data_IF_561219529382
#
_entry.id   IF_561219529382
#
_cell.length_a   1.000
_cell.length_b   1.000
_cell.length_c   1.000
_cell.angle_alpha   90.00
_cell.angle_beta   90.00
_cell.angle_gamma   90.00
#
_symmetry.space_group_name_H-M   'P 1'
#
loop_
_entity.id
_entity.type
_entity.pdbx_description
1 polymer ?
#
# COMPACT_ATOMS: atom_id res chain seq x y z
N UNK A 1 17.08 -8.41 -2.27
CA UNK A 1 15.83 -8.08 -1.85
C UNK A 1 15.68 -7.55 -1.03
N UNK A 2 14.65 -6.12 -0.91
CA UNK A 2 14.58 -5.29 0.29
C UNK A 2 14.23 -5.85 1.35
N UNK A 3 15.14 -5.60 2.50
CA UNK A 3 15.31 -6.27 3.85
C UNK A 3 15.64 -4.91 4.91
N UNK A 4 15.07 -4.87 6.07
CA UNK A 4 15.94 -3.76 6.78
C UNK A 4 17.57 -4.23 7.10
N UNK A 5 18.58 -3.06 7.19
CA UNK A 5 19.91 -3.49 7.65
C UNK A 5 19.78 -3.83 9.34
N UNK A 6 19.24 -2.95 9.90
CA UNK A 6 19.04 -3.31 11.20
C UNK A 6 17.74 -3.30 12.16
N UNK A 7 17.25 -4.35 12.86
CA UNK A 7 16.30 -4.02 13.68
C UNK A 7 16.48 -4.19 14.97
N UNK A 8 15.44 -3.68 15.89
CA UNK A 8 15.89 -3.93 17.41
C UNK A 8 15.79 -4.79 18.04
N UNK A 9 14.51 -5.42 17.29
CA UNK A 9 13.86 -6.96 17.86
C UNK A 9 13.81 -7.71 16.76
N UNK A 10 14.32 -9.16 16.66
CA UNK A 10 14.58 -9.81 15.47
C UNK A 10 13.31 -10.80 15.52
N UNK A 11 12.06 -11.04 16.06
CA UNK A 11 10.79 -11.43 15.82
C UNK A 11 9.83 -10.61 16.30
N UNK A 12 8.92 -10.20 15.47
CA UNK A 12 7.54 -9.50 16.40
C UNK A 12 6.23 -10.39 16.23
N UNK A 13 5.82 -9.18 17.17
CA UNK A 13 4.34 -9.93 17.47
C UNK A 13 3.24 -10.37 15.94
N UNK A 14 2.48 -10.55 15.92
CA UNK A 14 1.55 -10.77 15.00
C UNK A 14 0.76 -9.74 14.36
N UNK A 15 0.02 -8.94 15.79
CA UNK A 15 -0.19 -7.89 15.52
C UNK A 15 -2.08 -7.81 15.08
N UNK A 16 -2.91 -6.52 14.64
CA UNK A 16 -3.62 -6.82 14.12
C UNK A 16 -3.66 -5.53 12.88
N UNK A 17 -4.57 -5.64 11.97
CA UNK A 17 -4.35 -5.03 10.48
C UNK A 17 -5.62 -4.08 10.58
N UNK A 18 -6.26 -3.63 11.55
CA UNK A 18 -7.72 -2.92 11.75
C UNK A 18 -7.07 -1.53 11.30
N UNK A 19 -7.99 -0.63 10.91
CA UNK A 19 -8.54 0.94 10.24
C UNK A 19 -7.82 1.41 9.08
N UNK A 20 -8.20 2.31 9.01
CA UNK A 20 -7.55 2.98 7.21
C UNK A 20 -5.97 3.77 7.54
N UNK A 21 -5.32 3.73 6.80
CA UNK A 21 -4.20 4.54 6.82
C UNK A 21 -4.35 6.07 6.80
N UNK A 22 -3.64 6.42 7.67
CA UNK A 22 -3.81 7.94 8.25
C UNK A 22 -2.77 8.89 7.44
N UNK A 23 -1.77 8.28 7.19
CA UNK A 23 -0.45 8.30 6.19
C UNK A 23 -0.18 8.14 4.94
N UNK A 24 0.51 8.47 4.16
CA UNK A 24 1.19 7.46 2.89
C UNK A 24 -0.05 7.13 1.94
N UNK A 25 -1.61 7.95 2.23
CA UNK A 25 -2.79 7.76 1.44
C UNK A 25 -2.70 8.40 0.02
N UNK A 26 -1.92 9.77 -0.10
CA UNK A 26 -1.56 10.46 -1.30
C UNK A 26 -0.75 10.36 -2.04
N UNK A 27 -0.53 10.98 -3.62
CA UNK A 27 0.37 10.86 -4.30
C UNK A 27 1.24 12.02 -4.25
N UNK A 28 2.64 11.85 -3.91
CA UNK A 28 3.56 12.74 -3.28
C UNK A 28 4.76 12.96 -4.58
N UNK A 29 5.33 11.74 -5.19
CA UNK A 29 6.65 12.06 -6.51
C UNK A 29 6.13 11.74 -7.55
N UNK A 30 5.30 11.17 -7.94
CA UNK A 30 4.24 10.46 -9.16
C UNK A 30 3.16 11.05 -9.25
N UNK A 31 2.60 10.94 -10.91
CA UNK A 31 1.32 12.07 -10.53
C UNK A 31 0.01 10.41 -10.98
N UNK A 32 0.81 9.14 -11.14
CA UNK A 32 -0.15 8.27 -11.19
C UNK A 32 0.16 7.34 -10.21
N UNK A 33 -0.51 6.33 -9.39
CA UNK A 33 0.03 5.87 -8.39
C UNK A 33 -1.09 4.49 -8.20
N UNK A 34 -0.91 3.16 -7.27
CA UNK A 34 -1.25 2.33 -7.04
C UNK A 34 -1.59 2.41 -5.21
N UNK A 35 -3.17 2.43 -4.78
CA UNK A 35 -3.90 2.22 -3.50
C UNK A 35 -4.46 1.38 -3.45
N UNK A 36 -4.31 1.02 -1.70
CA UNK A 36 -4.94 -0.78 -1.40
C UNK A 36 -6.07 0.01 -0.95
N UNK A 37 -7.28 -1.15 -1.38
CA UNK A 37 -8.35 -1.08 -0.98
C UNK A 37 -8.87 -1.97 0.37
N UNK A 38 -7.94 -2.73 0.67
CA UNK A 38 -7.79 -4.37 1.17
C UNK A 38 -6.97 -3.88 2.66
N UNK A 39 -7.00 -4.03 3.32
CA UNK A 39 -5.56 -4.75 4.55
C UNK A 39 -4.66 -6.25 4.48
N UNK A 40 -3.33 -5.93 4.62
CA UNK A 40 -2.90 -7.06 3.95
C UNK A 40 -1.32 -7.24 4.01
N UNK A 41 -0.68 -7.73 4.30
CA UNK A 41 0.69 -8.47 4.15
C UNK A 41 1.53 -8.26 2.71
N UNK A 42 2.11 -7.25 2.33
CA UNK A 42 2.79 -7.78 0.94
C UNK A 42 4.16 -7.93 1.46
N UNK A 43 4.73 -9.37 1.09
CA UNK A 43 6.43 -9.43 0.94
C UNK A 43 7.02 -8.83 0.29
N UNK A 44 8.41 -9.01 0.56
CA UNK A 44 9.70 -8.27 -0.21
C UNK A 44 9.62 -8.53 -1.70
N UNK A 45 9.36 -10.28 -1.99
CA UNK A 45 9.43 -10.68 -3.35
C UNK A 45 8.70 -9.81 -4.39
N UNK A 46 6.99 -10.07 -3.26
CA UNK A 46 5.37 -9.41 -4.20
C UNK A 46 6.11 -8.07 -4.41
N UNK A 47 6.46 -7.24 -3.59
CA UNK A 47 7.02 -5.75 -4.50
C UNK A 47 8.13 -5.77 -5.20
N UNK A 48 8.77 -6.72 -5.22
CA UNK A 48 9.92 -6.52 -6.32
C UNK A 48 9.23 -7.28 -7.71
N UNK A 49 8.34 -8.26 -7.63
CA UNK A 49 7.71 -8.46 -8.50
C UNK A 49 6.64 -7.88 -9.28
N UNK A 50 6.14 -7.33 -8.95
CA UNK A 50 5.26 -5.47 -8.97
C UNK A 50 5.89 -4.30 -9.66
N UNK A 51 7.20 -4.21 -8.93
CA UNK A 51 8.22 -3.31 -9.84
C UNK A 51 8.48 -3.89 -11.15
N UNK A 52 9.19 -5.17 -11.19
CA UNK A 52 9.73 -5.72 -12.40
C UNK A 52 8.37 -5.74 -13.38
N UNK A 53 7.35 -6.03 -13.25
CA UNK A 53 5.86 -6.08 -13.76
C UNK A 53 5.46 -4.65 -14.24
N UNK A 54 5.90 -2.95 -13.65
CA UNK A 54 5.79 -1.97 -14.12
C UNK A 54 6.79 -1.93 -15.21
N UNK A 55 7.76 -2.12 -14.54
CA UNK A 55 9.09 -1.62 -15.68
C UNK A 55 9.28 -2.05 -16.95
N UNK A 56 8.74 -3.44 -17.33
CA UNK A 56 8.92 -4.44 -18.15
C UNK A 56 7.84 -3.50 -19.25
N UNK A 57 6.63 -3.53 -18.60
CA UNK A 57 5.69 -2.91 -19.53
C UNK A 57 5.95 -1.63 -19.82
N UNK A 58 6.76 -0.34 -19.14
CA UNK A 58 6.62 0.67 -19.48
C UNK A 58 8.47 0.91 -20.62
N UNK A 59 8.66 -0.24 -21.13
CA UNK A 59 9.96 -0.64 -21.59
C UNK A 59 11.21 0.03 -20.60
N UNK A 60 11.13 0.58 -19.29
CA UNK A 60 11.79 1.52 -18.66
C UNK A 60 11.38 2.91 -18.71
N UNK A 61 10.87 3.30 -19.21
CA UNK A 61 10.40 4.48 -19.64
C UNK A 61 9.76 5.40 -18.46
N UNK A 62 9.87 6.68 -18.19
CA UNK A 62 9.38 6.93 -16.53
C UNK A 62 9.85 6.74 -15.63
N UNK A 63 9.16 7.34 -14.01
CA UNK A 63 9.71 7.26 -13.08
C UNK A 63 9.28 6.23 -12.12
N UNK A 64 9.47 5.41 -11.21
CA UNK A 64 8.76 4.31 -10.54
C UNK A 64 9.44 4.15 -8.88
N UNK A 65 8.46 4.45 -8.47
CA UNK A 65 8.45 5.21 -6.36
C UNK A 65 7.82 3.77 -5.77
N UNK A 66 8.85 3.04 -5.15
CA UNK A 66 8.21 2.25 -4.36
C UNK A 66 8.16 3.01 -2.64
N UNK A 67 6.75 2.99 -2.69
CA UNK A 67 6.19 4.18 -1.32
C UNK A 67 6.28 3.17 0.32
N UNK A 68 6.30 1.57 0.17
CA UNK A 68 6.21 0.59 0.86
C UNK A 68 7.52 0.29 1.09
N UNK A 69 7.45 -0.12 2.40
CA UNK A 69 8.97 -1.28 3.17
C UNK A 69 8.61 -2.33 3.88
N UNK A 70 9.01 -3.45 3.52
CA UNK A 70 9.14 -4.33 4.06
C UNK A 70 9.94 -4.52 5.10
N UNK A 71 8.85 -3.84 6.69
CA UNK A 71 10.19 -3.71 7.73
C UNK A 71 9.48 -4.74 9.04
N UNK A 72 8.21 -5.35 8.64
CA UNK A 72 7.67 -6.20 9.49
C UNK A 72 8.52 -8.09 9.41
N UNK A 73 8.75 -8.46 10.26
CA UNK A 73 9.46 -10.09 10.16
C UNK A 73 8.41 -11.04 10.35
N UNK A 74 8.31 -11.79 9.53
CA UNK A 74 7.15 -13.18 9.71
C UNK A 74 7.96 -14.11 9.95
N UNK A 75 7.62 -14.90 10.78
CA UNK A 75 8.41 -16.23 11.42
C UNK A 75 7.78 -17.22 10.86
N UNK A 76 7.61 -18.35 10.50
CA UNK A 76 7.51 -19.80 10.34
C UNK A 76 8.34 -20.76 10.72
N UNK A 77 7.83 -22.25 11.17
CA UNK A 77 8.49 -22.86 11.80
C UNK A 77 8.48 -24.37 10.38
N UNK A 78 9.76 -24.99 10.18
CA UNK A 78 9.37 -26.14 9.03
C UNK A 78 8.34 -27.27 9.20
N UNK A 79 7.91 -27.45 8.06
CA UNK A 79 7.12 -28.36 8.11
C UNK A 79 6.62 -29.49 9.32
N UNK A 80 8.20 -30.06 9.46
CA UNK A 80 7.75 -31.04 10.07
C UNK A 80 8.06 -31.27 11.60
N UNK A 81 7.94 -30.07 12.26
CA UNK A 81 8.07 -29.34 13.37
C UNK A 81 7.78 -29.51 14.28
N UNK A 82 7.06 -30.31 15.62
CA UNK A 82 6.63 -30.67 16.50
C UNK A 82 6.01 -29.43 17.46
N UNK A 83 4.86 -29.09 17.86
CA UNK A 83 4.17 -28.01 18.84
C UNK A 83 4.99 -27.72 19.89
N UNK A 84 5.53 -26.87 20.44
CA UNK A 84 6.10 -26.27 21.17
C UNK A 84 7.76 -25.56 21.20
N UNK A 85 8.72 -25.84 21.88
CA UNK A 85 9.85 -24.98 21.44
C UNK A 85 9.74 -23.88 21.06
N UNK A 86 9.25 -22.47 21.33
CA UNK A 86 9.05 -21.31 21.02
C UNK A 86 8.66 -21.37 19.65
N UNK A 87 9.00 -19.84 19.70
CA UNK A 87 8.63 -19.14 17.91
C UNK A 87 9.61 -19.15 16.81
N UNK A 88 9.40 -19.90 15.84
CA UNK A 88 10.12 -19.94 14.67
C UNK A 88 11.15 -19.00 13.88
N UNK A 89 11.83 -19.25 12.97
CA UNK A 89 12.85 -18.04 12.61
C UNK A 89 12.34 -17.52 11.48
N UNK A 90 12.89 -16.13 11.63
CA UNK A 90 12.39 -15.07 10.52
C UNK A 90 12.77 -15.93 8.94
N UNK A 91 11.84 -15.93 8.37
CA UNK A 91 11.83 -16.66 7.38
C UNK A 91 11.62 -15.25 6.24
N UNK A 92 11.19 -14.39 5.90
CA UNK A 92 9.97 -13.23 5.08
C UNK A 92 10.24 -12.04 5.82
N UNK A 93 10.48 -10.98 5.11
CA UNK A 93 10.46 -9.48 5.55
C UNK A 93 8.46 -8.96 4.64
N UNK A 94 7.94 -8.76 5.50
CA UNK A 94 6.40 -7.76 4.79
C UNK A 94 5.91 -6.31 5.18
N UNK A 95 5.73 -5.79 4.60
CA UNK A 95 5.09 -4.65 4.62
C UNK A 95 3.65 -5.02 5.15
N UNK A 96 3.32 -4.06 6.12
CA UNK A 96 1.82 -3.87 6.55
C UNK A 96 0.95 -2.77 6.13
N UNK A 97 0.22 -2.81 5.46
CA UNK A 97 -0.75 -2.44 4.26
C UNK A 97 -2.49 -2.00 5.04
N UNK A 98 -2.70 -1.13 5.40
CA UNK A 98 -3.79 -0.81 5.71
C UNK A 98 -4.88 0.31 4.29
N UNK A 99 -6.09 -0.31 4.18
CA UNK A 99 -6.79 0.27 2.95
C UNK A 99 -6.55 1.72 2.82
N UNK A 100 -6.45 2.56 1.60
CA UNK A 100 -6.04 3.56 1.53
C UNK A 100 -4.46 3.99 1.54
N UNK A 101 -3.71 3.16 1.67
CA UNK A 101 -2.17 3.53 1.86
C UNK A 101 -1.68 3.23 -0.15
N UNK A 102 -1.05 4.59 -0.54
CA UNK A 102 -0.05 4.30 -1.68
C UNK A 102 0.99 3.27 -1.53
N UNK A 103 1.09 2.17 -2.45
CA UNK A 103 1.77 1.04 -2.49
C UNK A 103 3.13 1.67 -3.71
N UNK A 104 3.02 2.10 -4.68
CA UNK A 104 3.76 2.75 -5.90
C UNK A 104 2.82 3.87 -6.22
N UNK A 105 4.08 4.66 -6.91
CA UNK A 105 4.18 6.12 -7.70
C UNK A 105 4.92 5.84 -9.56
N UNK A 106 3.96 6.68 -9.97
CA UNK A 106 4.71 6.56 -11.06
C UNK A 106 4.52 8.14 -12.30
N UNK A 107 5.63 8.19 -12.70
CA UNK A 107 5.63 9.66 -13.48
C UNK A 107 6.16 9.65 -14.86
N UNK A 108 6.10 10.49 -15.52
CA UNK A 108 6.80 10.34 -16.69
C UNK A 108 6.13 9.81 -17.75
N UNK A 109 4.79 9.04 -17.91
CA UNK A 109 3.97 8.15 -18.77
C UNK A 109 2.56 8.95 -19.24
N UNK A 110 2.25 8.44 -20.40
CA UNK A 110 0.38 8.85 -20.54
C UNK A 110 0.09 8.08 -19.80
N UNK A 111 -1.17 8.46 -19.28
CA UNK A 111 -2.15 7.88 -18.39
C UNK A 111 -3.07 6.32 -18.51
N UNK A 112 -3.00 6.24 -19.80
CA UNK A 112 -3.52 4.88 -20.50
C UNK A 112 -2.28 3.86 -19.90
N UNK A 113 -1.19 4.26 -20.21
CA UNK A 113 -0.03 3.06 -19.72
C UNK A 113 0.09 2.88 -18.83
N UNK A 114 0.16 4.23 -17.78
CA UNK A 114 0.00 4.14 -16.37
C UNK A 114 -0.49 3.06 -15.72
N UNK A 115 -2.09 3.20 -16.17
CA UNK A 115 -3.02 2.59 -15.55
C UNK A 115 -2.85 1.11 -15.84
N UNK A 116 -2.46 0.77 -17.20
CA UNK A 116 -2.49 -0.59 -17.42
C UNK A 116 -0.80 -0.86 -16.79
N UNK A 117 0.31 -0.74 -16.42
CA UNK A 117 1.05 -1.09 -15.79
C UNK A 117 0.88 -1.52 -14.18
N UNK A 118 0.06 -0.29 -13.52
CA UNK A 118 -0.43 -0.04 -12.81
C UNK A 118 -1.04 -1.68 -12.34
N UNK A 119 -2.50 -1.67 -13.05
CA UNK A 119 -3.24 -2.90 -13.36
C UNK A 119 -2.28 -4.43 -13.24
N UNK A 120 -1.37 -4.41 -13.64
CA UNK A 120 -0.04 -5.57 -14.53
C UNK A 120 0.73 -5.87 -12.62
N UNK A 121 0.86 -4.56 -11.90
CA UNK A 121 1.89 -4.77 -10.72
C UNK A 121 0.44 -5.68 -9.84
N UNK A 122 -0.64 -4.77 -9.50
CA UNK A 122 -1.35 -5.22 -8.72
C UNK A 122 -1.94 -7.05 -8.96
N UNK A 123 -2.00 -7.28 -10.01
CA UNK A 123 -1.90 -8.70 -10.53
C UNK A 123 -0.94 -9.53 -9.53
N UNK A 124 0.34 -8.99 -9.38
CA UNK A 124 1.24 -9.57 -8.30
C UNK A 124 0.95 -9.31 -6.67
N UNK A 125 0.10 -8.40 -6.46
CA UNK A 125 0.11 -8.10 -5.11
C UNK A 125 -1.35 -9.20 -4.37
N UNK A 126 -1.16 -9.45 -3.26
CA UNK A 126 -2.15 -10.68 -2.78
C UNK A 126 -3.17 -9.44 -1.56
N UNK A 127 -3.49 -7.91 -2.40
CA UNK A 127 -4.14 -7.17 -1.91
C UNK A 127 -4.75 -6.25 -2.95
N UNK A 128 -5.91 -6.58 -3.07
CA UNK A 128 -6.80 -5.29 -3.70
C UNK A 128 -6.41 -4.16 -4.19
N UNK A 129 -5.98 -3.28 -5.32
CA UNK A 129 -5.91 -2.49 -4.95
C UNK A 129 -6.45 -1.85 -6.20
N UNK A 130 -6.67 0.03 -6.30
CA UNK A 130 -7.33 0.64 -7.45
C UNK A 130 -6.06 1.38 -7.71
N UNK A 131 -5.82 1.78 -9.24
CA UNK A 131 -5.01 2.78 -9.72
C UNK A 131 -5.52 4.53 -9.36
N UNK A 132 -4.99 4.96 -9.05
CA UNK A 132 -5.66 6.91 -8.91
C UNK A 132 -4.99 7.60 -9.67
N UNK A 133 -4.98 8.60 -9.61
CA UNK A 133 -4.06 9.59 -10.52
C UNK A 133 -4.78 11.23 -9.54
N UNK A 134 -3.26 12.33 -9.79
CA UNK A 134 -3.76 13.29 -9.04
C UNK A 134 -4.61 14.31 -9.10
N UNK A 135 -5.08 14.13 -10.08
CA UNK A 135 -6.86 14.54 -10.81
C UNK A 135 -7.75 13.80 -10.10
N UNK A 136 -7.75 12.47 -9.58
CA UNK A 136 -8.85 11.95 -9.12
C UNK A 136 -8.72 12.08 -7.69
N UNK A 137 -7.63 12.31 -7.34
CA UNK A 137 -7.05 12.89 -5.99
C UNK A 137 -7.99 14.57 -5.45
N UNK A 138 -7.68 15.01 -6.36
CA UNK A 138 -8.19 16.91 -6.05
C UNK A 138 -9.68 16.44 -6.39
N UNK A 139 -10.24 15.96 -7.18
CA UNK A 139 -11.70 15.58 -7.20
C UNK A 139 -12.42 14.78 -5.75
N UNK A 140 -11.53 14.08 -5.75
CA UNK A 140 -12.00 13.11 -3.90
C UNK A 140 -12.09 13.98 -2.65
N UNK A 141 -11.08 14.98 -2.62
CA UNK A 141 -10.53 16.25 -1.77
C UNK A 141 -11.90 16.95 -1.86
N UNK A 142 -12.29 17.63 -3.32
CA UNK A 142 -13.40 17.86 -3.40
C UNK A 142 -14.32 17.67 -2.75
N UNK A 143 -14.95 16.62 -3.32
CA UNK A 143 -16.07 15.92 -2.83
C UNK A 143 -16.50 15.77 -1.40
N UNK A 144 -15.20 15.08 -0.74
CA UNK A 144 -14.91 15.27 0.80
C UNK A 144 -15.24 16.33 1.65
N UNK A 145 -15.13 17.71 0.78
CA UNK A 145 -14.79 19.01 1.84
C UNK A 145 -16.58 19.12 1.31
N UNK A 146 -16.75 19.28 0.52
CA UNK A 146 -18.51 19.67 0.79
C UNK A 146 -18.93 18.95 1.31
N UNK A 147 -19.52 17.38 1.34
CA UNK A 147 -19.85 16.39 2.19
C UNK A 147 -19.32 16.80 4.05
N UNK A 148 -19.04 17.41 4.35
CA UNK A 148 -17.87 18.15 5.89
C UNK A 148 -18.71 19.23 5.81
N UNK A 149 -18.56 19.50 5.05
CA UNK A 149 -19.85 21.54 5.14
C UNK A 149 -21.61 20.88 5.11
N UNK A 150 -21.80 19.79 3.96
CA UNK A 150 -23.46 20.07 4.84
C UNK A 150 -23.29 19.15 6.23
N UNK A 151 -22.69 18.35 6.19
CA UNK A 151 -23.04 17.67 8.01
C UNK A 151 -22.81 18.65 9.15
N UNK A 152 -21.54 20.01 8.79
CA UNK A 152 -21.92 20.53 9.38
C UNK A 152 -22.76 21.60 9.79
N UNK A 153 -23.27 22.17 8.52
CA UNK A 153 -24.55 22.79 8.45
C UNK A 153 -25.88 22.04 9.17
N UNK A 154 -26.06 21.04 8.34
CA UNK A 154 -27.05 19.94 9.26
C UNK A 154 -26.65 20.13 10.64
N UNK A 155 -26.17 19.89 11.26
CA UNK A 155 -25.22 19.99 12.85
C UNK A 155 -25.77 21.17 13.36
N UNK A 156 -25.45 22.57 12.77
CA UNK A 156 -26.02 23.50 12.99
C UNK A 156 -27.61 23.95 13.13
N UNK A 157 -28.22 23.51 11.93
CA UNK A 157 -29.02 23.44 11.95
C UNK A 157 -30.19 22.38 13.22
N UNK A 158 -29.48 21.68 13.65
CA UNK A 158 -30.37 21.06 14.44
C UNK A 158 -30.06 21.23 16.02
N UNK A 159 -28.78 22.07 16.10
CA UNK A 159 -28.82 22.51 17.64
C UNK A 159 -29.49 24.37 17.63
N UNK A 160 -29.88 24.53 16.59
CA UNK A 160 -30.70 25.79 16.38
C UNK A 160 -31.90 25.82 16.94
N UNK A 161 -32.49 24.29 16.92
CA UNK A 161 -33.72 24.31 17.17
C UNK A 161 -34.24 23.67 18.70
#
# INVERSE_FOLDING_TARGET
MLAPKRVKWRKMQKGKMRGRADRGGTLFFGEFGLQATECGKITSRQIEASRVAMTRYVKRGGQIWVRVFPDKALTKKAAETRMGSGKGNVEEWAAVIKPGRVIFEMAGIPQVEAFEALRLANNKLPVSCKPISKATEALAAKAKAKVAEEKKAKKAAVAAK
#
